data_IF_877658467553
#
_entry.id   IF_877658467553
#
_cell.length_a   1.000
_cell.length_b   1.000
_cell.length_c   1.000
_cell.angle_alpha   90.00
_cell.angle_beta   90.00
_cell.angle_gamma   90.00
#
_symmetry.space_group_name_H-M   'P 1'
#
loop_
_entity.id
_entity.type
_entity.pdbx_description
1 polymer ?
#
# COMPACT_ATOMS: atom_id res chain seq x y z
N UNK A 1 42.35 2.33 -0.87
CA UNK A 1 41.49 1.31 -0.45
C UNK A 1 40.38 1.53 -0.64
N UNK A 2 39.58 1.36 -1.83
CA UNK A 2 38.25 1.98 -2.06
C UNK A 2 37.40 1.58 -1.20
N UNK A 3 36.45 2.51 -0.79
CA UNK A 3 35.63 2.31 0.27
C UNK A 3 34.71 0.54 -0.21
N UNK A 4 34.21 0.21 0.70
CA UNK A 4 33.04 -1.60 -0.01
C UNK A 4 31.77 -0.50 -0.37
N UNK A 5 32.07 -0.65 -2.09
CA UNK A 5 30.95 -0.30 -2.48
C UNK A 5 29.47 -0.90 -1.83
N UNK A 6 28.55 0.14 -1.29
CA UNK A 6 27.64 -0.45 -0.31
C UNK A 6 26.59 -1.45 -1.81
N UNK A 7 26.48 -2.51 -1.41
CA UNK A 7 25.88 -2.98 -2.48
C UNK A 7 24.15 -2.98 -1.54
N UNK A 8 23.79 -1.84 -2.02
CA UNK A 8 22.21 -1.49 -2.31
C UNK A 8 21.24 -2.67 -2.21
N UNK A 9 20.79 -3.63 -1.38
CA UNK A 9 19.73 -4.26 -1.44
C UNK A 9 19.24 -4.57 -2.89
N UNK A 10 18.87 -5.58 -3.58
CA UNK A 10 18.13 -5.61 -4.64
C UNK A 10 16.53 -5.73 -4.27
N UNK A 11 16.03 -4.67 -5.06
CA UNK A 11 14.59 -4.45 -4.19
C UNK A 11 13.34 -4.90 -5.33
N UNK A 12 12.54 -5.57 -4.72
CA UNK A 12 10.90 -6.15 -5.38
C UNK A 12 10.15 -4.93 -5.35
N UNK A 13 9.04 -4.83 -6.12
CA UNK A 13 8.30 -4.01 -5.97
C UNK A 13 6.74 -5.11 -6.67
N UNK A 14 5.42 -4.71 -5.68
CA UNK A 14 4.38 -5.30 -6.18
C UNK A 14 3.72 -4.57 -6.52
N UNK A 15 2.88 -4.31 -7.64
CA UNK A 15 2.60 -3.35 -8.47
C UNK A 15 0.92 -3.43 -8.30
N UNK A 16 -0.05 -2.91 -7.53
CA UNK A 16 -1.64 -2.82 -7.97
C UNK A 16 -1.68 -1.59 -8.98
N UNK A 17 -3.15 -1.34 -9.03
CA UNK A 17 -3.83 -0.12 -9.92
C UNK A 17 -3.23 1.47 -9.29
N UNK A 18 -3.28 2.26 -10.17
CA UNK A 18 -3.07 3.66 -9.82
C UNK A 18 -1.90 3.74 -10.98
N UNK A 19 -1.75 5.49 -10.32
CA UNK A 19 -0.70 5.87 -11.66
C UNK A 19 0.54 6.30 -10.24
N UNK A 20 0.52 6.10 -9.16
CA UNK A 20 1.55 6.05 -8.18
C UNK A 20 2.55 5.11 -8.67
N UNK A 21 2.40 3.81 -9.32
CA UNK A 21 3.29 2.81 -8.67
C UNK A 21 4.21 3.03 -10.53
N UNK A 22 3.71 3.36 -11.37
CA UNK A 22 4.49 3.73 -12.59
C UNK A 22 5.46 5.48 -12.05
N UNK A 23 4.27 5.98 -11.67
CA UNK A 23 5.61 6.72 -11.69
C UNK A 23 6.75 6.81 -10.26
N UNK A 24 6.47 5.85 -9.45
CA UNK A 24 7.48 5.51 -8.56
C UNK A 24 8.90 4.77 -9.39
N UNK A 25 8.37 3.65 -10.24
CA UNK A 25 9.49 2.67 -10.97
C UNK A 25 10.23 3.80 -11.79
N UNK A 26 9.76 4.96 -12.88
CA UNK A 26 10.08 6.03 -13.45
C UNK A 26 11.00 6.67 -13.41
N UNK A 27 10.53 7.22 -11.43
CA UNK A 27 11.79 7.56 -10.56
C UNK A 27 13.05 6.99 -10.39
N UNK A 28 12.24 6.22 -10.07
CA UNK A 28 13.63 4.63 -9.73
C UNK A 28 14.74 4.57 -10.84
N UNK A 29 14.58 4.43 -11.59
CA UNK A 29 14.99 4.10 -13.04
C UNK A 29 15.71 5.36 -13.44
N UNK A 30 15.57 6.35 -13.14
CA UNK A 30 15.99 7.91 -13.25
C UNK A 30 17.64 8.02 -12.36
N UNK A 31 17.49 7.25 -11.33
CA UNK A 31 17.90 7.72 -10.05
C UNK A 31 18.91 6.17 -10.41
N UNK A 32 18.98 4.85 -11.24
CA UNK A 32 19.88 4.06 -11.24
C UNK A 32 19.55 2.89 -10.61
N UNK A 33 18.23 2.71 -9.70
CA UNK A 33 17.81 1.85 -9.37
C UNK A 33 16.75 0.85 -10.16
N UNK A 34 17.18 0.12 -10.63
CA UNK A 34 16.24 -1.08 -11.51
C UNK A 34 16.05 -2.22 -10.57
N UNK A 35 14.29 -1.56 -10.01
CA UNK A 35 13.18 -2.70 -9.36
C UNK A 35 12.99 -4.39 -10.44
N UNK A 36 12.65 -5.48 -9.39
CA UNK A 36 12.47 -6.21 -10.05
C UNK A 36 10.63 -6.13 -10.02
N UNK A 37 9.95 -6.34 -10.67
CA UNK A 37 8.77 -5.89 -10.82
C UNK A 37 7.88 -7.33 -10.75
N UNK A 38 6.66 -7.29 -10.00
CA UNK A 38 5.66 -8.49 -9.87
C UNK A 38 4.26 -7.43 -10.16
N UNK A 39 3.77 -8.43 -11.06
CA UNK A 39 2.86 -7.39 -11.76
C UNK A 39 1.58 -8.40 -11.13
N UNK A 40 0.30 -8.40 -11.10
CA UNK A 40 -0.91 -8.73 -10.42
C UNK A 40 -2.27 -8.56 -11.48
N UNK A 41 -2.87 -10.04 -11.99
CA UNK A 41 -3.28 -10.03 -13.52
C UNK A 41 -4.55 -9.35 -13.47
N UNK A 42 -4.66 -8.11 -14.15
CA UNK A 42 -6.17 -7.83 -14.28
C UNK A 42 -5.95 -6.62 -13.45
N UNK A 43 -4.86 -6.27 -12.60
CA UNK A 43 -4.74 -4.83 -11.79
C UNK A 43 -4.00 -4.11 -12.34
N UNK A 44 -2.26 -4.25 -12.77
CA UNK A 44 -1.38 -3.76 -13.18
C UNK A 44 -1.34 -3.75 -14.36
N UNK A 45 -0.86 -2.33 -14.83
CA UNK A 45 -0.58 -1.35 -16.17
C UNK A 45 0.50 -2.57 -16.69
N UNK A 46 0.18 -3.30 -18.11
CA UNK A 46 1.20 -3.84 -18.82
C UNK A 46 2.36 -3.23 -19.40
N UNK A 47 2.03 -1.54 -19.36
CA UNK A 47 3.00 -0.65 -19.96
C UNK A 47 4.03 -0.60 -18.97
N UNK A 48 4.66 -1.30 -17.59
CA UNK A 48 5.41 -1.64 -16.17
C UNK A 48 6.20 -2.58 -16.72
N UNK A 49 6.04 -3.51 -18.09
CA UNK A 49 6.98 -4.75 -17.85
C UNK A 49 7.49 -4.95 -19.29
N UNK A 50 7.07 -3.80 -19.95
CA UNK A 50 8.27 -3.43 -21.01
C UNK A 50 10.11 -3.00 -20.53
N UNK A 51 10.70 -3.67 -21.50
CA UNK A 51 12.33 -3.00 -20.77
C UNK A 51 12.44 -3.57 -19.36
N UNK A 52 11.79 -3.99 -18.79
CA UNK A 52 11.75 -4.67 -17.30
C UNK A 52 11.85 -5.76 -17.04
N UNK A 53 12.82 -5.90 -15.80
CA UNK A 53 12.64 -7.57 -14.83
C UNK A 53 11.23 -7.61 -14.10
N UNK A 54 10.46 -8.52 -15.01
CA UNK A 54 9.10 -7.95 -14.74
C UNK A 54 8.66 -9.20 -14.99
N UNK A 55 7.27 -9.67 -14.06
CA UNK A 55 6.57 -10.97 -14.57
C UNK A 55 5.18 -10.67 -13.82
N UNK A 56 3.88 -11.02 -14.49
CA UNK A 56 3.14 -11.08 -14.16
C UNK A 56 2.44 -12.74 -13.60
N UNK A 57 2.09 -12.31 -12.54
CA UNK A 57 0.71 -13.24 -11.57
C UNK A 57 -0.65 -12.92 -11.27
N UNK A 58 -0.82 -14.33 -10.50
CA UNK A 58 -2.30 -14.42 -10.24
C UNK A 58 -2.31 -13.61 -8.85
N UNK A 59 -3.24 -13.36 -8.03
CA UNK A 59 -3.12 -13.01 -6.28
C UNK A 59 -2.78 -14.51 -5.53
N UNK A 60 -3.44 -15.58 -6.17
CA UNK A 60 -3.33 -16.74 -5.14
C UNK A 60 -1.72 -17.43 -5.39
N UNK A 61 -0.87 -16.94 -6.72
CA UNK A 61 0.30 -17.26 -6.79
C UNK A 61 1.86 -17.01 -6.04
N UNK A 62 1.91 -16.46 -5.04
CA UNK A 62 1.96 -16.41 -3.75
C UNK A 62 3.88 -17.43 -3.91
N UNK A 63 3.86 -18.05 -3.85
CA UNK A 63 4.74 -18.86 -3.81
C UNK A 63 5.64 -18.75 -5.22
N UNK A 64 4.75 -18.41 -6.45
CA UNK A 64 5.09 -18.36 -7.37
C UNK A 64 6.07 -16.75 -7.55
N UNK A 65 5.26 -15.79 -7.02
CA UNK A 65 5.36 -14.50 -6.44
C UNK A 65 7.32 -14.59 -5.68
N UNK A 66 7.14 -15.17 -4.63
CA UNK A 66 8.07 -15.38 -3.77
C UNK A 66 9.49 -16.22 -4.80
N UNK A 67 9.31 -17.24 -5.15
CA UNK A 67 10.15 -17.76 -5.64
C UNK A 67 10.83 -16.64 -7.35
N UNK A 68 9.78 -16.12 -7.62
CA UNK A 68 10.31 -14.72 -8.59
C UNK A 68 10.94 -14.04 -8.26
N UNK A 69 10.99 -13.43 -7.23
CA UNK A 69 11.65 -12.33 -5.99
C UNK A 69 12.91 -12.81 -5.69
N UNK A 70 13.15 -14.20 -5.37
CA UNK A 70 14.30 -14.98 -4.93
C UNK A 70 15.50 -15.26 -5.58
N UNK A 71 14.67 -15.86 -6.97
CA UNK A 71 15.68 -16.16 -7.93
C UNK A 71 16.18 -15.23 -8.67
N UNK A 72 15.70 -13.48 -8.45
CA UNK A 72 16.20 -12.56 -8.81
C UNK A 72 16.84 -11.56 -7.91
N UNK A 73 17.50 -12.52 -6.78
CA UNK A 73 18.38 -12.22 -5.79
C UNK A 73 17.46 -10.74 -4.87
N UNK A 74 16.07 -10.67 -4.67
CA UNK A 74 15.62 -9.45 -3.96
C UNK A 74 15.23 -9.88 -2.66
N UNK A 75 15.44 -9.06 -2.06
CA UNK A 75 15.35 -9.30 -0.40
C UNK A 75 14.77 -7.91 0.39
N UNK A 76 14.54 -7.04 -0.50
CA UNK A 76 13.48 -5.88 0.01
C UNK A 76 12.09 -5.63 -0.94
N UNK A 77 10.73 -5.73 -0.59
CA UNK A 77 9.56 -5.66 -1.20
C UNK A 77 8.90 -3.94 -0.63
N UNK A 78 8.58 -3.67 -2.06
CA UNK A 78 7.72 -2.44 -1.76
C UNK A 78 6.61 -3.22 -2.36
N UNK A 79 5.08 -2.39 -1.49
CA UNK A 79 3.83 -2.70 -1.76
C UNK A 79 3.76 -1.61 -2.48
N UNK A 80 2.61 -1.34 -3.56
CA UNK A 80 2.24 -0.06 -3.95
C UNK A 80 1.30 0.01 -5.06
N UNK A 81 0.08 0.90 -4.86
CA UNK A 81 -0.71 0.81 -5.61
C UNK A 81 -2.01 0.69 -5.12
N UNK A 82 -3.46 0.54 -5.64
CA UNK A 82 -4.83 -0.16 -5.20
C UNK A 82 -4.86 -1.25 -5.54
N UNK A 83 -5.55 -2.25 -4.54
CA UNK A 83 -5.46 -3.12 -4.25
C UNK A 83 -7.31 -3.92 -3.97
N UNK A 84 -8.27 -3.92 -4.83
CA UNK A 84 -9.64 -4.30 -4.68
C UNK A 84 -9.37 -5.27 -3.68
N UNK A 85 -10.13 -5.34 -2.44
CA UNK A 85 -10.22 -7.16 -1.98
C UNK A 85 -10.45 -7.99 -2.81
N UNK A 86 -9.53 -8.53 -2.29
CA UNK A 86 -10.10 -9.93 -3.95
C UNK A 86 -11.18 -10.64 -3.21
N UNK A 87 -11.93 -11.67 -3.47
CA UNK A 87 -12.77 -12.78 -3.55
C UNK A 87 -11.78 -13.58 -3.35
N UNK A 88 -12.32 -14.07 -1.98
CA UNK A 88 -11.11 -15.33 -1.44
C UNK A 88 -11.70 -16.60 -2.34
N UNK A 89 -12.39 -16.54 -2.61
CA UNK A 89 -13.42 -17.80 -3.03
C UNK A 89 -13.23 -18.09 -4.07
N UNK A 90 -12.91 -17.48 -5.14
CA UNK A 90 -12.20 -17.01 -6.22
C UNK A 90 -10.64 -17.06 -6.54
N UNK A 91 -10.38 -17.21 -5.44
CA UNK A 91 -8.42 -17.09 -5.74
C UNK A 91 -8.01 -18.71 -6.21
N UNK A 92 -7.21 -19.05 -6.80
CA UNK A 92 -6.67 -20.44 -6.77
C UNK A 92 -5.14 -20.06 -6.46
N UNK A 93 -5.12 -20.71 -4.97
CA UNK A 93 -3.70 -20.82 -4.21
C UNK A 93 -2.85 -22.05 -5.54
N UNK A 94 -1.27 -21.58 -5.10
CA UNK A 94 -0.56 -22.34 -5.54
C UNK A 94 -0.24 -23.26 -3.98
N UNK A 95 0.85 -23.94 -3.54
CA UNK A 95 1.08 -24.87 -2.90
C UNK A 95 1.70 -24.24 -1.55
N UNK A 96 2.46 -23.06 -1.91
CA UNK A 96 2.70 -21.99 -0.60
C UNK A 96 1.22 -20.75 -0.39
N UNK A 97 0.46 -20.41 -1.30
CA UNK A 97 -0.72 -19.98 -1.47
C UNK A 97 -1.88 -20.63 -0.60
N UNK A 98 -1.72 -21.81 -1.06
CA UNK A 98 -2.25 -22.52 -0.02
C UNK A 98 -2.41 -22.92 1.66
N UNK A 99 -0.84 -22.84 2.04
CA UNK A 99 -0.76 -22.97 3.24
C UNK A 99 -0.70 -21.32 4.00
N UNK A 100 -0.31 -20.31 3.27
CA UNK A 100 -0.96 -19.00 3.66
C UNK A 100 -2.38 -18.94 3.73
N UNK A 101 -3.00 -19.00 2.86
CA UNK A 101 -4.29 -19.21 2.90
C UNK A 101 -5.31 -19.58 3.80
N UNK A 102 -4.44 -21.38 4.19
CA UNK A 102 -5.26 -21.99 5.35
C UNK A 102 -4.92 -20.88 6.54
N UNK A 103 -3.54 -20.78 7.03
CA UNK A 103 -3.42 -19.81 7.88
C UNK A 103 -4.24 -18.66 8.56
N UNK A 104 -4.14 -17.82 7.23
CA UNK A 104 -5.12 -16.67 7.38
C UNK A 104 -6.53 -16.99 7.63
N UNK A 105 -7.22 -18.49 7.01
CA UNK A 105 -8.71 -18.34 7.86
C UNK A 105 -8.74 -19.09 8.91
N UNK A 106 -7.78 -20.05 9.46
CA UNK A 106 -7.53 -20.39 10.87
C UNK A 106 -7.17 -19.11 11.42
N UNK A 107 -6.75 -17.61 11.55
CA UNK A 107 -6.72 -16.43 12.17
C UNK A 107 -8.06 -15.47 12.00
N UNK A 108 -9.02 -15.75 10.75
CA UNK A 108 -9.94 -14.94 10.72
C UNK A 108 -10.68 -15.79 11.64
N UNK A 109 -11.11 -17.04 11.56
CA UNK A 109 -11.97 -17.67 12.20
C UNK A 109 -11.83 -17.47 13.93
N UNK A 110 -10.78 -16.87 14.29
CA UNK A 110 -10.37 -16.75 15.80
C UNK A 110 -10.44 -15.25 16.47
N UNK A 111 -10.53 -14.48 15.35
CA UNK A 111 -10.80 -12.87 15.40
C UNK A 111 -11.11 -12.53 14.41
N UNK A 112 -11.74 -11.34 14.15
CA UNK A 112 -12.73 -10.71 13.02
C UNK A 112 -11.56 -9.65 12.59
N UNK A 113 -10.45 -10.19 11.62
CA UNK A 113 -9.24 -9.94 11.11
C UNK A 113 -9.88 -8.60 10.03
N UNK A 114 -9.76 -7.33 10.47
CA UNK A 114 -10.17 -6.11 10.06
C UNK A 114 -8.73 -6.06 8.99
N UNK A 115 -8.62 -4.85 7.55
CA UNK A 115 -8.22 -4.96 6.34
C UNK A 115 -6.49 -5.08 7.40
N UNK A 116 -6.38 -4.14 8.38
CA UNK A 116 -5.05 -3.67 8.82
C UNK A 116 -4.61 -5.00 9.76
N UNK A 117 -5.23 -5.52 10.20
CA UNK A 117 -5.01 -7.46 10.41
C UNK A 117 -4.98 -8.01 9.69
N UNK A 118 -5.21 -7.78 8.52
CA UNK A 118 -5.00 -8.82 6.96
C UNK A 118 -3.46 -8.60 6.47
N UNK A 119 -3.36 -7.25 6.39
CA UNK A 119 -2.18 -6.75 5.69
C UNK A 119 -0.42 -6.70 6.66
N UNK A 120 -1.08 -6.68 8.19
CA UNK A 120 0.10 -7.60 9.13
C UNK A 120 0.65 -9.00 9.03
N UNK A 121 -0.62 -9.71 8.65
CA UNK A 121 -0.70 -11.07 8.44
C UNK A 121 0.60 -11.21 7.47
N UNK A 122 -0.03 -11.14 5.98
CA UNK A 122 0.32 -10.88 5.13
C UNK A 122 1.88 -10.27 5.09
N UNK A 123 2.25 -9.04 5.68
CA UNK A 123 3.82 -8.82 5.87
C UNK A 123 4.53 -10.12 6.56
N UNK A 124 3.89 -10.39 7.61
CA UNK A 124 4.72 -11.81 8.77
C UNK A 124 4.79 -12.81 7.67
N UNK A 125 3.84 -13.59 7.15
CA UNK A 125 4.16 -14.48 6.18
C UNK A 125 5.25 -13.94 4.71
N UNK A 126 5.62 -12.78 4.48
CA UNK A 126 6.66 -12.88 3.45
C UNK A 126 7.39 -12.80 3.89
N UNK A 127 8.19 -11.72 5.09
CA UNK A 127 9.35 -11.92 5.68
C UNK A 127 9.42 -13.81 6.43
N UNK A 128 9.06 -14.11 6.29
CA UNK A 128 9.04 -15.67 6.68
C UNK A 128 10.23 -16.49 5.68
N UNK A 129 9.99 -16.06 4.42
CA UNK A 129 10.96 -16.17 3.19
C UNK A 129 12.08 -15.65 3.10
N UNK A 130 12.38 -14.37 3.68
CA UNK A 130 13.74 -13.63 3.95
C UNK A 130 13.50 -12.68 2.98
N UNK A 131 12.29 -11.96 2.82
CA UNK A 131 11.86 -10.80 1.99
C UNK A 131 11.51 -10.06 3.13
N UNK A 132 12.13 -8.64 3.36
CA UNK A 132 11.86 -7.51 4.30
C UNK A 132 10.60 -6.66 3.07
N UNK A 133 9.67 -6.57 4.01
CA UNK A 133 8.71 -5.30 3.62
C UNK A 133 8.64 -4.09 3.92
N UNK A 134 9.39 -3.05 3.30
CA UNK A 134 9.53 -1.93 3.29
C UNK A 134 8.73 -0.71 2.89
N UNK A 135 8.55 0.32 3.34
CA UNK A 135 7.17 1.14 3.42
C UNK A 135 8.15 1.97 1.62
N UNK A 136 7.44 2.37 0.96
CA UNK A 136 7.80 2.97 -0.44
C UNK A 136 8.15 4.69 -0.12
N UNK A 137 8.08 5.21 0.98
CA UNK A 137 8.41 6.22 1.62
C UNK A 137 10.39 6.23 1.92
N UNK A 138 10.63 4.86 2.65
CA UNK A 138 12.03 4.82 2.76
C UNK A 138 12.22 4.92 2.18
N UNK A 139 12.32 4.97 0.34
CA UNK A 139 12.96 4.73 -0.90
C UNK A 139 12.78 6.52 -1.47
N UNK A 140 11.35 6.75 -1.38
CA UNK A 140 10.73 8.33 -1.73
C UNK A 140 10.02 8.95 -0.47
N UNK A 141 10.76 9.16 0.49
CA UNK A 141 10.59 10.81 1.46
C UNK A 141 9.68 11.84 1.36
N UNK A 142 9.50 12.48 0.04
CA UNK A 142 9.27 13.00 -0.84
C UNK A 142 7.57 12.41 -1.12
N UNK A 143 7.57 11.39 -1.36
CA UNK A 143 5.85 10.61 -1.24
C UNK A 143 4.99 11.53 -0.27
N UNK A 144 5.64 11.61 0.99
CA UNK A 144 5.20 12.00 2.21
C UNK A 144 4.32 13.80 2.22
N UNK A 145 3.64 14.24 2.84
CA UNK A 145 3.22 15.23 3.00
C UNK A 145 3.96 16.12 3.50
N UNK A 146 4.96 16.70 3.11
CA UNK A 146 6.22 17.95 3.94
C UNK A 146 5.32 18.54 5.20
N UNK A 147 5.74 18.90 5.96
CA UNK A 147 5.22 19.76 7.28
C UNK A 147 5.16 21.01 6.71
N UNK A 148 4.33 21.38 6.70
CA UNK A 148 3.77 22.90 6.34
C UNK A 148 1.99 23.56 5.37
N UNK A 149 2.06 24.71 5.22
CA UNK A 149 0.67 24.81 4.42
C UNK A 149 1.60 24.56 3.24
N UNK A 150 0.67 23.64 2.32
CA UNK A 150 0.45 23.42 0.84
C UNK A 150 -0.04 24.24 -0.20
N UNK A 151 -0.93 25.12 0.51
CA UNK A 151 -0.93 26.40 -0.24
C UNK A 151 -0.99 27.50 0.19
N UNK A 152 -1.89 28.54 -0.82
CA UNK A 152 -1.76 29.75 -0.92
C UNK A 152 -1.97 30.04 0.40
N UNK A 153 -2.71 30.04 1.01
CA UNK A 153 -3.95 30.27 2.07
C UNK A 153 -3.25 29.67 3.71
N UNK A 154 -2.75 29.51 4.52
CA UNK A 154 -2.39 29.78 5.88
C UNK A 154 -4.23 28.88 7.08
N UNK A 155 -4.23 28.61 7.74
CA UNK A 155 -5.45 28.17 8.50
C UNK A 155 -4.96 29.09 9.58
N UNK A 156 -6.01 30.08 9.35
CA UNK A 156 -6.24 30.79 11.20
C UNK A 156 -6.58 30.24 12.21
N UNK A 157 -6.80 31.23 13.39
CA UNK A 157 -7.04 30.78 14.85
C UNK A 157 -8.36 29.45 15.07
N UNK A 158 -9.38 29.74 13.83
CA UNK A 158 -10.58 29.07 13.99
C UNK A 158 -10.36 27.58 12.94
N UNK A 159 -9.68 27.87 11.94
CA UNK A 159 -9.51 26.50 11.52
C UNK A 159 -8.58 25.71 11.86
N UNK A 160 -7.79 26.17 12.67
CA UNK A 160 -6.73 25.20 13.67
C UNK A 160 -7.35 24.52 14.57
N UNK A 161 -8.62 24.87 15.27
CA UNK A 161 -9.38 24.28 15.98
C UNK A 161 -10.47 23.23 15.43
N UNK A 162 -10.60 23.68 14.42
CA UNK A 162 -11.11 22.64 13.70
C UNK A 162 -10.24 21.49 12.97
N UNK A 163 -9.70 21.82 12.50
CA UNK A 163 -8.24 21.13 12.24
C UNK A 163 -8.26 19.94 13.03
N UNK A 164 -7.59 20.39 15.05
CA UNK A 164 -7.32 19.73 15.63
C UNK A 164 -8.13 18.90 16.05
N UNK A 165 -9.60 18.83 16.17
CA UNK A 165 -10.53 18.15 16.62
C UNK A 165 -10.95 17.02 15.52
N UNK A 166 -10.66 17.44 13.90
CA UNK A 166 -10.91 16.63 12.98
C UNK A 166 -9.53 15.48 12.79
N UNK A 167 -8.43 16.14 13.08
CA UNK A 167 -7.44 14.95 13.16
C UNK A 167 -7.46 13.79 14.29
N UNK A 168 -8.11 14.34 15.49
CA UNK A 168 -8.57 13.06 16.46
C UNK A 168 -9.28 12.40 16.19
N UNK A 169 -10.35 13.08 15.15
CA UNK A 169 -11.82 12.06 15.04
C UNK A 169 -11.18 11.39 13.76
N UNK A 170 -10.26 11.67 12.78
CA UNK A 170 -10.10 11.08 12.50
C UNK A 170 -8.94 10.03 12.67
N UNK A 171 -8.17 9.96 13.82
CA UNK A 171 -7.52 8.97 14.41
C UNK A 171 -7.98 8.05 14.68
N UNK A 172 -9.13 8.36 15.74
CA UNK A 172 -10.45 7.43 15.89
C UNK A 172 -10.71 6.33 15.08
N UNK A 173 -11.61 7.32 14.13
CA UNK A 173 -12.08 6.52 13.00
C UNK A 173 -11.00 5.39 12.35
N UNK A 174 -9.84 5.69 12.05
CA UNK A 174 -8.55 4.45 11.75
C UNK A 174 -8.59 3.78 12.52
N UNK A 175 -8.56 3.72 14.21
CA UNK A 175 -8.30 3.01 14.92
C UNK A 175 -9.80 2.01 14.85
N UNK A 176 -10.76 2.20 14.25
CA UNK A 176 -12.07 1.14 14.64
C UNK A 176 -12.17 0.40 13.14
N UNK A 177 -10.71 0.42 12.47
CA UNK A 177 -10.72 -0.66 11.29
C UNK A 177 -12.14 0.15 9.95
N UNK A 178 -12.56 1.26 10.38
CA UNK A 178 -13.63 1.67 9.52
C UNK A 178 -13.62 2.57 8.40
N UNK A 179 -12.77 3.22 8.31
CA UNK A 179 -12.06 4.43 7.25
C UNK A 179 -10.79 4.98 7.86
N UNK A 180 -10.67 5.77 6.85
CA UNK A 180 -9.01 7.12 7.46
C UNK A 180 -9.54 8.56 7.19
N UNK A 181 -10.52 8.72 6.60
CA UNK A 181 -11.07 10.06 6.29
C UNK A 181 -12.57 10.82 7.16
N UNK A 182 -12.46 12.13 7.23
CA UNK A 182 -13.45 12.38 7.79
C UNK A 182 -13.77 13.87 6.95
N UNK A 183 -14.83 14.46 7.23
CA UNK A 183 -15.32 15.73 6.18
C UNK A 183 -15.75 16.44 8.03
N UNK A 184 -15.31 17.76 8.31
CA UNK A 184 -15.74 18.64 9.48
C UNK A 184 -15.64 19.98 9.21
N UNK A 185 -16.62 20.60 9.33
CA UNK A 185 -16.53 22.08 9.64
C UNK A 185 -17.02 23.36 10.88
N UNK A 186 -16.91 23.94 11.06
CA UNK A 186 -17.22 24.61 12.52
C UNK A 186 -18.49 24.18 12.91
N UNK A 187 -19.40 23.55 12.39
CA UNK A 187 -20.84 22.94 12.75
C UNK A 187 -20.40 21.37 13.33
N UNK A 188 -19.35 21.07 13.01
CA UNK A 188 -18.73 19.74 13.02
C UNK A 188 -18.68 19.11 12.05
N UNK A 189 -18.87 17.56 12.57
CA UNK A 189 -18.39 16.48 11.30
C UNK A 189 -19.48 16.01 10.39
N UNK A 190 -19.60 16.28 9.32
CA UNK A 190 -20.22 16.14 8.13
C UNK A 190 -20.07 15.36 7.40
N UNK A 191 -19.06 14.13 7.87
CA UNK A 191 -19.00 13.02 7.30
C UNK A 191 -18.17 12.06 7.68
N UNK A 192 -17.55 11.04 7.64
CA UNK A 192 -16.50 9.94 8.00
C UNK A 192 -16.77 8.95 6.67
N UNK A 193 -15.42 8.40 6.45
CA UNK A 193 -15.41 7.72 5.36
C UNK A 193 -15.79 6.23 5.37
N UNK A 194 -16.53 5.83 4.84
CA UNK A 194 -16.83 3.95 4.24
C UNK A 194 -16.08 3.18 3.80
N UNK A 195 -16.68 2.15 3.25
CA UNK A 195 -16.07 1.26 1.85
C UNK A 195 -16.57 2.04 0.68
N UNK A 196 -17.50 2.89 0.82
CA UNK A 196 -17.63 3.77 -0.36
C UNK A 196 -16.44 4.55 -0.89
N UNK A 197 -15.70 4.73 -0.19
CA UNK A 197 -14.12 5.73 -0.20
C UNK A 197 -14.59 7.43 0.13
N UNK A 198 -13.09 8.05 -0.40
CA UNK A 198 -12.52 8.81 0.19
C UNK A 198 -13.77 10.43 -0.43
N UNK A 199 -13.81 9.96 -2.20
CA UNK A 199 -14.00 11.05 -2.84
C UNK A 199 -15.69 10.41 -3.09
N UNK A 200 -16.42 9.74 -2.30
CA UNK A 200 -17.82 9.33 -2.58
C UNK A 200 -17.86 10.18 -0.97
N UNK A 201 -16.89 10.14 -0.26
CA UNK A 201 -17.63 11.13 1.26
C UNK A 201 -17.34 12.40 1.10
N UNK A 202 -16.22 12.88 -0.02
CA UNK A 202 -16.73 14.64 -0.20
C UNK A 202 -17.66 14.87 -0.91
N UNK A 203 -17.87 13.99 -2.12
CA UNK A 203 -19.33 14.16 -3.14
C UNK A 203 -20.32 14.49 -2.09
N UNK A 204 -20.46 13.49 -0.67
CA UNK A 204 -21.90 13.42 -0.08
C UNK A 204 -21.99 14.35 1.15
N UNK A 205 -21.23 15.41 1.18
CA UNK A 205 -20.65 16.40 2.32
C UNK A 205 -20.75 18.06 1.21
N UNK A 206 -20.91 17.51 0.08
CA UNK A 206 -21.02 18.96 -0.95
C UNK A 206 -22.15 19.48 -0.37
N UNK A 207 -22.09 20.60 -0.08
CA UNK A 207 -23.26 22.26 0.30
C UNK A 207 -23.80 22.19 1.39
N UNK A 208 -22.80 21.06 2.52
CA UNK A 208 -23.18 21.49 3.59
C UNK A 208 -22.13 22.25 4.70
#
# INVERSE_FOLDING_TARGET
>A
MLPPTEVKPKIGIIVGQGSIPESLVMRWESQGMLPVIVGLKGITDPSLFTNRIAAEFSIGQVGHILHFLQSHGVRQLVMIGALKRPNLWTIIPDGAGFKILARLLWCHSRSKLGDDGLLRFVRREIERYGIDIIGAHEFMPELLCPAGVLTRTAPDDADLQVITKGFAAAKQHGAEDKGQSIVINEAGICGVESSTGTNALIASCAGQ
#
